data_IF_188876648132
#
_entry.id   IF_188876648132
#
_cell.length_a   1.000
_cell.length_b   1.000
_cell.length_c   1.000
_cell.angle_alpha   90.00
_cell.angle_beta   90.00
_cell.angle_gamma   90.00
#
_symmetry.space_group_name_H-M   'P 1'
#
loop_
_entity.id
_entity.type
_entity.pdbx_description
1 polymer ?
#
# COMPACT_ATOMS: atom_id res chain seq x y z
N UNK A 1 -4.99 12.24 10.69
CA UNK A 1 -4.98 10.74 9.97
C UNK A 1 -5.79 10.03 11.22
N UNK A 2 -7.34 9.25 10.33
CA UNK A 2 -7.84 8.29 11.36
C UNK A 2 -7.82 7.20 11.82
N UNK A 3 -7.59 6.72 13.02
CA UNK A 3 -7.39 5.45 13.95
C UNK A 3 -7.39 4.14 12.55
N UNK A 4 -8.19 4.30 11.54
CA UNK A 4 -8.58 3.39 10.95
C UNK A 4 -7.43 3.10 9.24
N UNK A 5 -7.46 4.55 9.36
CA UNK A 5 -6.46 5.12 7.79
C UNK A 5 -4.95 4.22 8.33
N UNK A 6 -4.65 4.72 10.06
CA UNK A 6 -3.14 4.16 10.35
C UNK A 6 -3.13 2.74 10.23
N UNK A 7 -4.22 2.39 11.01
CA UNK A 7 -4.47 0.74 10.79
C UNK A 7 -4.12 0.20 8.88
N UNK A 8 -4.74 0.62 8.42
CA UNK A 8 -4.25 0.53 7.14
C UNK A 8 -2.84 0.70 6.35
N UNK A 9 -2.49 1.95 6.79
CA UNK A 9 -0.86 2.15 6.83
C UNK A 9 0.61 1.60 6.91
N UNK A 10 0.10 1.32 8.52
CA UNK A 10 1.28 0.09 9.02
C UNK A 10 0.81 -1.33 8.90
N UNK A 11 -0.18 -1.63 8.16
CA UNK A 11 -0.51 -2.94 7.61
C UNK A 11 0.16 -2.43 5.71
N UNK A 12 0.26 -1.91 5.37
CA UNK A 12 0.94 -1.33 3.96
C UNK A 12 2.18 -1.89 4.09
N UNK A 13 2.65 -1.04 5.07
CA UNK A 13 4.28 -0.98 5.26
C UNK A 13 4.62 -2.40 6.09
N UNK A 14 4.23 -2.83 6.49
CA UNK A 14 4.65 -4.75 7.39
C UNK A 14 4.51 -5.60 5.60
N UNK A 15 4.10 -5.02 4.69
CA UNK A 15 3.96 -6.25 3.32
C UNK A 15 5.06 -5.56 2.33
N UNK A 16 5.08 -4.14 2.70
CA UNK A 16 6.86 -3.63 2.38
C UNK A 16 7.77 -3.92 2.66
N UNK A 17 7.88 -4.26 3.77
CA UNK A 17 8.84 -4.77 4.55
C UNK A 17 8.93 -6.06 4.38
N UNK A 18 8.29 -7.20 4.19
CA UNK A 18 8.22 -8.43 3.86
C UNK A 18 9.04 -8.98 2.22
N UNK A 19 8.11 -7.63 1.42
CA UNK A 19 8.55 -7.93 0.04
C UNK A 19 10.06 -7.61 0.44
N UNK A 20 10.41 -6.34 0.84
CA UNK A 20 12.16 -5.98 0.70
C UNK A 20 12.91 -7.36 1.74
N UNK A 21 12.47 -7.88 2.65
CA UNK A 21 13.04 -9.07 3.39
C UNK A 21 13.15 -10.03 2.34
N UNK A 22 11.95 -10.28 1.60
CA UNK A 22 12.11 -11.90 0.69
C UNK A 22 13.02 -11.43 -0.55
N UNK A 23 13.17 -10.24 -1.01
CA UNK A 23 13.89 -9.66 -2.43
C UNK A 23 15.70 -9.69 -1.98
N UNK A 24 15.66 -9.05 -0.31
CA UNK A 24 16.95 -9.66 -0.24
C UNK A 24 17.47 -10.50 0.11
N UNK A 25 16.78 -11.76 0.24
CA UNK A 25 16.80 -13.21 0.76
C UNK A 25 18.11 -14.07 -0.21
N UNK A 26 18.82 -14.72 0.42
CA UNK A 26 19.90 -15.75 -0.36
C UNK A 26 19.06 -16.11 -1.73
N UNK A 27 17.85 -16.56 -1.89
CA UNK A 27 17.15 -16.79 -2.97
C UNK A 27 15.84 -15.89 -2.97
N UNK A 28 15.54 -15.10 -3.85
CA UNK A 28 14.69 -14.08 -4.03
C UNK A 28 13.59 -14.82 -4.15
N UNK A 29 12.88 -14.55 -3.53
CA UNK A 29 11.08 -15.40 -3.78
C UNK A 29 10.26 -14.04 -4.49
N UNK A 30 11.17 -14.08 -6.14
CA UNK A 30 10.04 -13.28 -6.71
C UNK A 30 8.68 -13.44 -7.11
N UNK A 31 8.03 -13.82 -6.62
CA UNK A 31 6.60 -13.88 -7.26
C UNK A 31 5.92 -13.39 -5.75
N UNK A 32 6.51 -14.31 -4.60
CA UNK A 32 6.45 -13.54 -2.99
C UNK A 32 6.42 -12.14 -3.09
N UNK A 33 7.74 -11.58 -3.64
CA UNK A 33 8.02 -10.46 -3.67
C UNK A 33 6.93 -9.28 -4.18
N UNK A 34 6.52 -9.71 -5.96
CA UNK A 34 5.66 -9.58 -6.10
C UNK A 34 4.43 -8.86 -5.38
N UNK A 35 3.97 -10.46 -5.05
CA UNK A 35 2.31 -10.46 -4.31
C UNK A 35 2.25 -9.14 -3.19
N UNK A 36 3.21 -9.51 -2.19
CA UNK A 36 3.62 -8.59 -1.38
C UNK A 36 3.57 -6.73 -1.51
N UNK A 37 4.34 -6.75 -2.43
CA UNK A 37 4.50 -4.95 -3.30
C UNK A 37 2.93 -4.75 -3.53
N UNK A 38 2.31 -5.52 -4.54
CA UNK A 38 0.85 -5.09 -4.63
C UNK A 38 0.23 -4.97 -3.33
N UNK A 39 0.31 -6.45 -2.40
CA UNK A 39 -0.48 -5.92 -1.35
C UNK A 39 -0.38 -5.09 -0.27
N UNK A 40 0.46 -4.46 -0.55
CA UNK A 40 1.13 -3.10 -0.04
C UNK A 40 0.42 -1.88 -0.56
N UNK A 41 0.54 -1.63 -2.13
CA UNK A 41 0.01 -0.64 -2.76
C UNK A 41 -1.44 -0.60 -2.53
N UNK A 42 -2.03 -1.95 -2.60
CA UNK A 42 -3.67 -1.73 -2.21
C UNK A 42 -4.39 -1.37 -0.82
N UNK A 43 -3.04 -1.45 0.32
CA UNK A 43 -3.65 -1.34 1.50
C UNK A 43 -3.07 0.58 1.45
N UNK A 44 -2.60 0.83 0.89
CA UNK A 44 -2.31 2.36 1.02
C UNK A 44 -3.31 2.96 0.23
N UNK A 45 -3.91 2.66 -1.11
CA UNK A 45 -5.01 3.01 -1.41
C UNK A 45 -5.99 2.80 -0.77
N UNK A 46 -6.53 1.89 -0.06
CA UNK A 46 -7.67 2.12 1.04
C UNK A 46 -7.33 2.94 2.30
N UNK A 47 -5.54 2.99 2.56
CA UNK A 47 -5.92 3.81 3.97
C UNK A 47 -6.64 5.26 3.08
N UNK A 48 -5.74 5.79 1.66
CA UNK A 48 -6.65 7.09 1.16
C UNK A 48 -8.20 7.40 1.28
N UNK A 49 -8.70 5.99 0.99
CA UNK A 49 -9.98 5.69 0.82
C UNK A 49 -10.72 6.15 2.13
N UNK A 50 -10.35 5.20 3.57
CA UNK A 50 -10.76 5.32 4.65
C UNK A 50 -10.76 6.53 5.12
N UNK A 51 -9.56 7.39 4.89
CA UNK A 51 -9.02 8.51 5.15
C UNK A 51 -10.02 9.87 4.83
N UNK A 52 -10.78 9.65 3.59
CA UNK A 52 -12.30 9.98 2.86
C UNK A 52 -13.27 9.71 3.17
N UNK A 53 -13.38 9.04 4.12
CA UNK A 53 -14.61 7.62 4.38
C UNK A 53 -15.55 7.58 3.06
N UNK A 54 -14.47 7.28 2.39
CA UNK A 54 -15.46 6.69 0.86
C UNK A 54 -15.51 4.69 0.97
N UNK A 55 -16.64 4.74 1.04
CA UNK A 55 -17.06 3.11 0.92
C UNK A 55 -16.33 2.60 -0.21
N UNK A 56 -15.79 1.62 0.13
CA UNK A 56 -14.90 0.87 -1.19
C UNK A 56 -15.38 -0.62 -1.43
N UNK A 57 -15.47 -1.16 -2.75
CA UNK A 57 -15.00 -2.54 -2.00
C UNK A 57 -14.77 -3.67 -1.72
N UNK A 58 -14.99 -4.59 -1.00
CA UNK A 58 -13.96 -5.43 -0.56
C UNK A 58 -13.50 -5.97 -1.73
N UNK A 59 -12.64 -5.91 -2.60
CA UNK A 59 -12.18 -6.94 -3.81
C UNK A 59 -10.75 -6.62 -4.10
N UNK A 60 -10.15 -7.74 -5.04
CA UNK A 60 -9.19 -7.67 -5.22
C UNK A 60 -8.54 -7.56 -6.38
N UNK A 61 -9.57 -6.64 -6.91
CA UNK A 61 -10.15 -6.00 -8.53
C UNK A 61 -9.15 -4.66 -8.54
N UNK A 62 -8.20 -4.59 -9.26
CA UNK A 62 -7.61 -3.52 -8.99
C UNK A 62 -8.05 -2.68 -9.89
N UNK A 63 -8.16 -3.15 -10.66
CA UNK A 63 -9.09 -1.94 -11.80
C UNK A 63 -9.87 -1.06 -11.45
N UNK A 64 -11.06 -1.51 -10.43
CA UNK A 64 -11.82 -1.08 -9.86
C UNK A 64 -11.64 -0.64 -8.37
N UNK A 65 -10.74 -0.71 -7.83
CA UNK A 65 -10.25 -0.12 -6.70
C UNK A 65 -9.36 1.20 -7.27
N UNK A 66 -8.56 1.13 -8.55
CA UNK A 66 -7.96 2.36 -9.35
C UNK A 66 -8.71 3.59 -10.10
N UNK A 67 -9.84 3.22 -10.24
CA UNK A 67 -11.07 3.87 -10.43
C UNK A 67 -12.22 4.82 -9.66
N UNK A 68 -11.55 4.39 -8.71
CA UNK A 68 -12.36 5.31 -7.66
C UNK A 68 -11.79 6.33 -7.54
N UNK A 69 -12.24 7.63 -7.04
CA UNK A 69 -12.20 9.12 -7.05
C UNK A 69 -10.72 9.12 -5.81
N UNK A 70 -9.32 9.10 -6.14
CA UNK A 70 -8.16 9.16 -5.64
C UNK A 70 -8.05 11.23 -5.71
N UNK A 71 -7.36 11.60 -4.43
CA UNK A 71 -7.30 13.11 -4.79
C UNK A 71 -5.87 12.98 -5.66
N UNK A 72 -5.80 14.30 -6.64
CA UNK A 72 -4.56 14.57 -7.52
C UNK A 72 -3.75 14.29 -6.82
N UNK A 73 -2.85 13.40 -7.23
CA UNK A 73 -1.32 13.23 -6.46
C UNK A 73 -0.68 14.21 -6.99
N UNK A 74 -1.04 15.21 -5.58
CA UNK A 74 0.14 15.96 -5.25
C UNK A 74 1.40 15.22 -4.82
N UNK A 75 2.77 15.49 -5.50
CA UNK A 75 3.78 14.75 -5.35
C UNK A 75 4.46 15.31 -3.61
N UNK A 76 4.51 14.05 -3.10
CA UNK A 76 4.64 13.67 -1.74
C UNK A 76 6.08 13.99 -1.90
N UNK A 77 7.04 14.44 -1.40
CA UNK A 77 8.42 15.26 -1.14
C UNK A 77 8.29 13.87 0.37
N UNK A 78 8.87 12.77 -0.23
CA UNK A 78 9.54 12.00 0.47
C UNK A 78 10.99 12.39 0.85
N UNK A 79 10.91 13.41 2.26
CA UNK A 79 12.15 13.18 2.92
C UNK A 79 12.58 12.26 2.91
N UNK A 80 13.23 10.95 2.51
CA UNK A 80 13.84 9.56 2.59
C UNK A 80 14.82 10.34 3.52
N UNK A 81 14.69 9.77 4.77
CA UNK A 81 15.96 10.41 5.66
C UNK A 81 16.99 9.19 5.72
N UNK A 82 17.88 8.93 4.72
CA UNK A 82 19.00 8.53 4.84
C UNK A 82 19.61 8.53 6.26
N UNK A 83 19.33 7.10 6.96
CA UNK A 83 20.18 6.43 7.93
C UNK A 83 21.55 5.45 7.18
#
# INVERSE_FOLDING_TARGET
>A
MKLSTSKWASKAEAELQGATTMRNGTEPLHDLVCFHAQQSAEKCDNAVLVERSTLFPKTHDWTLLADLPKPPIEPVKWQISSE
#
